data_IF_409927203151
#
_entry.id   IF_409927203151
#
_cell.length_a   1.000
_cell.length_b   1.000
_cell.length_c   1.000
_cell.angle_alpha   90.00
_cell.angle_beta   90.00
_cell.angle_gamma   90.00
#
_symmetry.space_group_name_H-M   'P 1'
#
loop_
_entity.id
_entity.type
_entity.pdbx_description
1 polymer ?
#
# COMPACT_ATOMS: atom_id res chain seq x y z
N UNK A 1 -4.22 0.19 0.32
CA UNK A 1 -3.03 0.78 -0.02
C UNK A 1 -2.55 2.42 0.79
N UNK A 2 -1.34 2.42 1.54
CA UNK A 2 -1.21 3.46 1.50
C UNK A 2 -0.79 5.14 0.33
N UNK A 3 -0.37 4.82 -0.20
CA UNK A 3 -0.02 5.86 -1.93
C UNK A 3 1.35 6.96 -1.49
N UNK A 4 2.07 5.76 -0.47
CA UNK A 4 2.99 6.68 0.01
C UNK A 4 4.70 5.72 -1.24
N UNK A 5 5.74 6.93 -1.18
CA UNK A 5 6.51 6.50 -2.16
C UNK A 5 7.25 5.57 -0.68
N UNK A 6 7.85 4.35 -1.71
CA UNK A 6 8.69 3.26 -1.27
C UNK A 6 9.45 3.86 0.12
N UNK A 7 10.26 5.02 0.00
CA UNK A 7 11.13 5.55 0.69
C UNK A 7 10.47 6.02 1.31
N UNK A 8 9.32 6.23 1.90
CA UNK A 8 8.65 7.32 2.79
C UNK A 8 9.42 6.87 4.23
N UNK A 9 9.51 8.31 4.97
CA UNK A 9 9.94 7.82 6.09
C UNK A 9 8.54 7.26 7.26
N UNK A 10 8.96 6.86 8.19
CA UNK A 10 7.70 6.52 9.11
C UNK A 10 6.97 7.53 9.66
N UNK A 11 7.05 8.96 9.66
CA UNK A 11 5.96 10.07 9.83
C UNK A 11 5.43 10.43 8.45
N UNK A 12 5.79 10.06 7.65
CA UNK A 12 5.04 9.73 5.99
C UNK A 12 3.97 9.26 6.03
N UNK A 13 4.54 7.77 6.09
CA UNK A 13 3.00 6.58 6.77
C UNK A 13 2.47 6.81 7.52
N UNK A 14 2.73 7.59 9.04
CA UNK A 14 1.54 8.00 10.03
C UNK A 14 0.43 8.88 9.26
N UNK A 15 1.06 10.10 8.82
CA UNK A 15 0.57 11.20 8.40
C UNK A 15 -0.74 10.35 7.29
N UNK A 16 -0.34 9.70 6.58
CA UNK A 16 -0.66 9.22 5.17
C UNK A 16 -2.02 8.26 5.50
N UNK A 17 -1.92 7.43 6.82
CA UNK A 17 -2.50 6.76 7.04
C UNK A 17 -3.77 7.44 8.32
N UNK A 18 -3.69 8.48 8.63
CA UNK A 18 -4.41 9.16 9.30
C UNK A 18 -5.37 10.38 8.80
N UNK A 19 -4.56 10.51 7.53
CA UNK A 19 -5.33 11.42 6.17
C UNK A 19 -6.34 10.90 5.40
N UNK A 20 -6.20 9.51 5.53
CA UNK A 20 -6.56 8.21 4.75
C UNK A 20 -7.81 7.44 5.72
N UNK A 21 -7.54 7.30 6.86
CA UNK A 21 -8.28 7.14 7.60
C UNK A 21 -9.81 7.88 8.14
N UNK A 22 -9.32 8.92 8.01
CA UNK A 22 -10.60 10.46 7.94
C UNK A 22 -11.30 10.03 6.75
N UNK A 23 -10.73 10.07 5.92
CA UNK A 23 -11.25 10.04 4.16
C UNK A 23 -12.10 9.06 4.08
N UNK A 24 -12.00 7.42 4.49
CA UNK A 24 -12.50 6.47 4.92
C UNK A 24 -13.36 5.96 5.79
N UNK A 25 -13.07 6.47 6.70
CA UNK A 25 -14.25 6.32 7.83
C UNK A 25 -15.61 6.23 7.57
N UNK A 26 -16.17 5.10 7.76
CA UNK A 26 -18.01 4.68 7.73
C UNK A 26 -18.50 5.54 8.24
N UNK A 27 -18.43 6.27 9.00
CA UNK A 27 -19.50 7.66 9.95
C UNK A 27 -19.42 8.93 8.77
N UNK A 28 -18.25 9.30 8.14
CA UNK A 28 -18.26 10.41 7.05
C UNK A 28 -18.82 10.10 5.65
N UNK A 29 -18.63 8.96 5.40
CA UNK A 29 -19.48 8.76 4.32
C UNK A 29 -21.23 8.41 4.11
N UNK A 30 -21.63 8.35 2.90
CA UNK A 30 -23.09 8.51 2.79
C UNK A 30 -23.91 6.68 2.88
N UNK A 31 -24.54 6.66 3.24
CA UNK A 31 -25.32 4.92 3.29
C UNK A 31 -24.69 4.05 2.79
N UNK A 32 -24.87 4.52 1.17
CA UNK A 32 -24.68 3.84 -0.31
C UNK A 32 -23.49 3.76 -0.35
N UNK A 33 -22.17 4.47 0.39
CA UNK A 33 -20.69 4.13 0.41
C UNK A 33 -20.64 3.43 1.84
N UNK A 34 -20.91 3.28 2.59
CA UNK A 34 -20.38 3.03 3.81
C UNK A 34 -19.30 1.46 3.44
N UNK A 35 -20.10 0.23 2.91
CA UNK A 35 -19.30 -0.86 2.57
C UNK A 35 -18.04 -0.59 1.64
N UNK A 36 -18.16 0.33 0.77
CA UNK A 36 -16.76 0.48 0.01
C UNK A 36 -15.81 1.48 0.73
N UNK A 37 -16.40 2.13 1.76
CA UNK A 37 -15.39 2.93 2.51
C UNK A 37 -14.85 1.97 4.09
N UNK A 38 -16.05 0.91 4.03
CA UNK A 38 -15.52 -0.13 5.22
C UNK A 38 -14.17 -1.08 4.58
N UNK A 39 -14.20 -1.18 3.15
CA UNK A 39 -13.31 -2.23 2.65
C UNK A 39 -12.09 -1.67 2.73
N UNK A 40 -12.30 -0.08 1.93
CA UNK A 40 -10.97 0.38 1.74
C UNK A 40 -10.29 0.99 2.97
N UNK A 41 -11.15 1.28 3.95
CA UNK A 41 -10.12 1.64 5.68
C UNK A 41 -9.64 0.49 6.01
N UNK A 42 -10.05 -1.11 5.70
CA UNK A 42 -9.75 -2.39 6.17
C UNK A 42 -8.38 -2.17 5.39
N UNK A 43 -8.33 -2.26 4.12
CA UNK A 43 -7.01 -2.03 3.36
C UNK A 43 -6.01 -0.73 3.61
N UNK A 44 -6.36 -0.21 4.23
CA UNK A 44 -5.49 1.02 4.61
C UNK A 44 -5.07 0.82 6.09
N UNK A 45 -5.65 -0.26 7.17
CA UNK A 45 -5.33 -0.32 8.50
C UNK A 45 -3.91 -1.54 7.99
N UNK A 46 -4.33 -2.50 7.08
CA UNK A 46 -3.60 -3.54 7.09
C UNK A 46 -2.50 -3.06 6.45
N UNK A 47 -2.46 -2.20 5.21
CA UNK A 47 -0.98 -1.37 4.88
C UNK A 47 -0.37 -1.24 5.78
N UNK A 48 -1.05 0.01 6.38
CA UNK A 48 -0.29 -0.11 8.17
C UNK A 48 0.47 -0.76 8.63
N UNK A 49 -0.04 -1.74 9.29
CA UNK A 49 0.43 -2.59 9.84
C UNK A 49 1.26 -3.45 9.85
N UNK A 50 1.81 -3.32 8.43
CA UNK A 50 3.10 -3.97 7.83
C UNK A 50 4.04 -2.79 7.78
N UNK A 51 4.03 -1.45 7.44
CA UNK A 51 4.44 -0.37 7.00
C UNK A 51 4.98 0.02 8.39
N UNK A 52 4.12 0.12 9.93
CA UNK A 52 4.89 0.33 10.44
C UNK A 52 5.55 -0.16 11.17
N UNK A 53 5.83 -1.56 11.24
CA UNK A 53 6.78 -2.51 11.84
C UNK A 53 7.90 -2.60 11.18
N UNK A 54 9.09 -2.23 11.58
CA UNK A 54 10.42 -2.40 10.59
C UNK A 54 10.94 -3.47 10.40
N UNK A 55 10.18 -4.70 10.96
CA UNK A 55 10.95 -6.13 10.80
C UNK A 55 9.99 -6.84 9.50
N UNK A 56 8.72 -6.46 9.75
CA UNK A 56 7.59 -6.48 8.48
C UNK A 56 7.83 -5.38 7.27
N UNK A 57 8.20 -4.24 7.76
CA UNK A 57 8.85 -3.56 6.33
C UNK A 57 9.74 -4.00 5.71
N UNK A 58 10.84 -4.22 6.23
CA UNK A 58 11.87 -4.71 5.42
C UNK A 58 11.85 -5.85 5.20
N UNK A 59 10.83 -7.42 5.67
CA UNK A 59 10.33 -8.41 4.65
C UNK A 59 10.12 -8.16 3.44
N UNK A 60 8.78 -7.23 4.00
CA UNK A 60 7.90 -6.38 2.65
C UNK A 60 8.62 -6.36 1.46
N UNK A 61 10.11 -5.00 1.47
CA UNK A 61 10.30 -4.45 0.76
C UNK A 61 11.13 -5.51 0.31
N UNK A 62 12.11 -6.38 1.04
CA UNK A 62 12.97 -7.48 0.30
C UNK A 62 11.95 -8.84 -0.41
N UNK A 63 10.96 -8.83 -0.13
CA UNK A 63 10.00 -9.87 -1.18
C UNK A 63 9.54 -8.79 -2.28
N UNK A 64 9.33 -7.61 -2.40
CA UNK A 64 8.66 -6.60 -3.19
C UNK A 64 10.12 -6.64 -4.37
N UNK A 65 11.50 -6.51 -3.83
CA UNK A 65 12.61 -6.54 -4.91
C UNK A 65 12.63 -7.97 -5.21
N UNK A 66 12.48 -8.58 -4.07
CA UNK A 66 12.63 -10.34 -5.41
C UNK A 66 11.63 -10.18 -6.07
N UNK A 67 10.59 -10.30 -6.00
CA UNK A 67 9.66 -9.94 -6.96
C UNK A 67 9.42 -9.73 -8.43
N UNK A 68 10.17 -7.99 -8.22
CA UNK A 68 10.88 -7.43 -9.30
C UNK A 68 12.19 -8.12 -10.43
N UNK A 69 12.79 -8.40 -9.26
CA UNK A 69 14.16 -9.04 -10.10
C UNK A 69 13.74 -10.35 -10.37
N UNK A 70 12.98 -11.36 -10.24
CA UNK A 70 12.37 -12.30 -10.96
C UNK A 70 11.84 -12.75 -12.42
N UNK A 71 10.64 -11.16 -12.08
CA UNK A 71 9.85 -10.63 -13.40
C UNK A 71 11.27 -10.43 -14.40
N UNK A 72 11.81 -9.11 -13.80
CA UNK A 72 13.19 -8.76 -14.92
C UNK A 72 13.71 -9.63 -15.42
N UNK A 73 14.53 -11.15 -14.36
CA UNK A 73 15.15 -11.81 -14.95
C UNK A 73 14.31 -13.01 -16.26
N UNK A 74 13.10 -13.46 -16.03
CA UNK A 74 12.61 -14.04 -16.82
C UNK A 74 11.62 -13.66 -17.72
N UNK A 75 11.43 -12.06 -17.88
CA UNK A 75 10.71 -11.24 -18.80
C UNK A 75 11.27 -10.26 -19.53
N UNK A 76 12.32 -9.96 -18.81
CA UNK A 76 12.91 -8.36 -19.10
C UNK A 76 12.29 -7.24 -18.41
N UNK A 77 12.84 -6.27 -19.64
CA UNK A 77 12.47 -4.86 -19.44
C UNK A 77 10.90 -5.12 -20.01
N UNK A 78 10.39 -5.61 -20.31
CA UNK A 78 8.69 -5.30 -21.16
C UNK A 78 7.80 -6.07 -20.12
N UNK A 79 8.61 -7.60 -19.35
CA UNK A 79 7.47 -7.48 -18.86
C UNK A 79 7.31 -6.67 -17.35
N UNK A 80 8.15 -5.70 -17.04
CA UNK A 80 8.40 -4.68 -16.09
C UNK A 80 7.59 -3.69 -16.23
N UNK A 81 7.52 -3.03 -17.62
CA UNK A 81 6.56 -2.36 -18.38
C UNK A 81 5.32 -3.08 -18.14
N UNK A 82 4.93 -4.11 -18.90
CA UNK A 82 3.57 -4.56 -18.60
C UNK A 82 2.62 -4.64 -17.26
N UNK A 83 3.77 -4.67 -15.80
CA UNK A 83 3.38 -4.77 -15.02
C UNK A 83 2.98 -3.76 -14.17
N UNK A 84 3.98 -2.88 -14.71
CA UNK A 84 3.44 -1.06 -13.79
C UNK A 84 3.29 -0.06 -14.58
N UNK A 85 3.10 -0.35 -15.86
CA UNK A 85 2.46 0.87 -16.92
C UNK A 85 1.25 0.63 -16.98
N UNK A 86 0.52 -0.09 -16.25
CA UNK A 86 -1.06 -0.11 -16.62
C UNK A 86 -2.06 0.73 -15.56
#
# INVERSE_FOLDING_TARGET
>A
MLEVDPAASKEVIDKAFKALSQKKHPDKVPPEEKQDAARGWLEIRDAYEVLKDDDKRAAYDAARKREILDLFLNEGVIGLAKKYLR
#
